data_IF_268250939974
#
_entry.id   IF_268250939974
#
_cell.length_a   1.000
_cell.length_b   1.000
_cell.length_c   1.000
_cell.angle_alpha   90.00
_cell.angle_beta   90.00
_cell.angle_gamma   90.00
#
_symmetry.space_group_name_H-M   'P 1'
#
loop_
_entity.id
_entity.type
_entity.pdbx_description
1 polymer ?
#
# COMPACT_ATOMS: atom_id res chain seq x y z
N UNK A 1 33.75 36.60 -57.48
CA UNK A 1 33.60 35.28 -57.72
C UNK A 1 34.77 34.43 -56.14
N UNK A 2 35.16 35.08 -55.63
CA UNK A 2 35.97 34.15 -54.23
C UNK A 2 34.50 34.28 -52.88
N UNK A 3 34.06 35.32 -53.17
CA UNK A 3 33.27 35.12 -51.95
C UNK A 3 31.73 34.65 -52.05
N UNK A 4 31.51 33.76 -52.90
CA UNK A 4 30.27 33.27 -53.38
C UNK A 4 30.52 32.00 -52.55
N UNK A 5 31.61 31.07 -53.01
CA UNK A 5 31.96 29.71 -52.71
C UNK A 5 32.32 29.45 -50.77
N UNK A 6 32.73 30.65 -50.11
CA UNK A 6 32.43 30.50 -49.03
C UNK A 6 31.38 30.69 -48.15
N UNK A 7 30.23 31.46 -48.39
CA UNK A 7 28.99 31.22 -48.26
C UNK A 7 28.35 29.46 -48.34
N UNK A 8 28.84 29.16 -49.40
CA UNK A 8 27.89 27.78 -49.51
C UNK A 8 28.39 26.85 -48.74
N UNK A 9 30.08 26.85 -47.95
CA UNK A 9 30.84 26.16 -47.10
C UNK A 9 29.92 26.49 -45.48
N UNK A 10 29.90 27.38 -45.47
CA UNK A 10 29.13 27.80 -44.46
C UNK A 10 27.58 27.46 -43.61
N UNK A 11 27.08 27.11 -45.30
CA UNK A 11 25.22 26.44 -45.13
C UNK A 11 25.35 24.80 -44.68
N UNK A 12 26.23 24.80 -45.61
CA UNK A 12 26.86 22.64 -45.14
C UNK A 12 26.62 22.80 -43.95
N UNK A 13 27.47 23.51 -42.83
CA UNK A 13 27.66 22.60 -41.72
C UNK A 13 26.99 22.73 -40.74
N UNK A 14 26.16 24.12 -41.17
CA UNK A 14 24.20 23.99 -40.11
C UNK A 14 23.45 23.13 -40.39
N UNK A 15 23.55 22.02 -41.17
CA UNK A 15 22.42 21.33 -41.93
C UNK A 15 22.85 19.81 -40.91
N UNK A 16 24.27 19.66 -40.71
CA UNK A 16 24.43 18.61 -39.78
C UNK A 16 25.12 19.13 -38.45
N UNK A 17 24.35 19.86 -37.44
CA UNK A 17 24.02 19.91 -36.52
C UNK A 17 23.27 18.75 -35.33
N UNK A 18 23.30 18.28 -34.84
CA UNK A 18 22.28 17.39 -34.02
C UNK A 18 21.08 18.49 -33.64
N UNK A 19 20.08 17.86 -34.04
CA UNK A 19 18.98 18.35 -33.87
C UNK A 19 18.56 18.20 -32.39
N UNK A 20 18.89 17.95 -31.24
CA UNK A 20 18.18 17.71 -29.75
C UNK A 20 16.96 17.49 -30.06
N UNK A 21 16.77 16.02 -30.22
CA UNK A 21 15.44 15.53 -30.56
C UNK A 21 14.45 15.52 -28.94
N UNK A 22 14.53 16.70 -28.34
CA UNK A 22 13.69 16.83 -27.10
C UNK A 22 12.93 15.32 -27.07
N UNK A 23 13.15 14.68 -26.02
CA UNK A 23 12.54 13.13 -26.09
C UNK A 23 11.84 13.64 -25.71
N UNK A 24 10.88 12.69 -26.10
CA UNK A 24 9.74 12.63 -26.05
C UNK A 24 9.35 11.49 -24.61
N UNK A 25 8.89 11.97 -23.89
CA UNK A 25 8.74 11.04 -22.54
C UNK A 25 7.61 10.29 -22.93
N UNK A 26 7.70 9.56 -22.92
CA UNK A 26 6.92 7.94 -23.47
C UNK A 26 6.25 8.24 -21.98
N UNK A 27 4.91 7.98 -21.96
CA UNK A 27 4.16 8.17 -20.87
C UNK A 27 4.74 7.19 -19.26
N UNK A 28 5.04 6.20 -19.74
CA UNK A 28 6.18 5.45 -18.67
C UNK A 28 7.01 6.46 -18.22
N UNK A 29 7.68 7.43 -18.86
CA UNK A 29 8.57 7.93 -18.31
C UNK A 29 8.55 8.90 -17.12
N UNK A 30 7.27 9.47 -17.32
CA UNK A 30 6.54 10.39 -16.31
C UNK A 30 6.60 9.64 -14.77
N UNK A 31 6.46 8.49 -14.90
CA UNK A 31 6.29 7.98 -13.03
C UNK A 31 7.28 7.16 -13.06
N UNK A 32 8.57 7.64 -13.18
CA UNK A 32 9.88 6.67 -12.98
C UNK A 32 10.15 7.22 -12.02
N UNK A 33 9.81 8.35 -11.02
CA UNK A 33 10.50 9.23 -9.90
C UNK A 33 9.39 9.32 -8.83
N UNK A 34 8.42 8.42 -9.02
CA UNK A 34 7.54 8.54 -7.78
C UNK A 34 7.34 7.52 -6.69
N UNK A 35 6.81 7.84 -5.62
CA UNK A 35 6.67 7.12 -4.93
C UNK A 35 6.55 5.70 -4.66
N UNK A 36 7.94 4.70 -4.01
CA UNK A 36 7.38 3.14 -4.53
C UNK A 36 8.50 2.81 -5.11
N UNK A 37 8.85 3.72 -6.18
CA UNK A 37 9.81 3.43 -7.12
C UNK A 37 11.00 2.73 -6.35
N UNK A 38 11.61 1.79 -6.05
CA UNK A 38 12.63 1.56 -5.40
C UNK A 38 13.55 0.47 -5.65
N UNK A 39 14.68 0.57 -5.34
CA UNK A 39 15.97 -0.81 -5.45
C UNK A 39 14.97 -2.01 -5.32
N UNK A 40 15.18 -3.43 -5.34
CA UNK A 40 15.88 -3.80 -6.64
C UNK A 40 15.12 -4.03 -7.90
N UNK A 41 13.92 -3.66 -7.66
CA UNK A 41 12.87 -3.71 -8.85
C UNK A 41 12.48 -2.66 -9.65
N UNK A 42 12.81 -1.16 -9.32
CA UNK A 42 12.30 0.21 -9.42
C UNK A 42 11.02 0.09 -9.83
N UNK A 43 10.83 0.80 -11.25
CA UNK A 43 9.65 0.79 -12.50
C UNK A 43 9.04 -0.83 -12.27
N UNK A 44 7.87 -0.62 -11.75
CA UNK A 44 7.36 -2.56 -11.75
C UNK A 44 5.86 -2.51 -12.84
N UNK A 45 5.83 -1.99 -13.90
CA UNK A 45 4.56 -2.74 -14.21
C UNK A 45 4.60 -3.11 -15.85
N UNK A 46 4.34 -4.40 -15.08
CA UNK A 46 4.82 -5.70 -15.87
C UNK A 46 3.47 -5.56 -17.15
N UNK A 47 2.22 -5.28 -16.33
CA UNK A 47 0.73 -5.22 -17.37
C UNK A 47 0.78 -4.17 -17.75
N UNK A 48 1.27 -3.12 -17.97
CA UNK A 48 0.70 -2.00 -18.74
C UNK A 48 -0.13 -1.27 -18.07
N UNK A 49 -0.39 -1.50 -16.93
CA UNK A 49 -1.92 -0.44 -16.87
C UNK A 49 -1.46 1.06 -16.32
N UNK A 50 0.03 1.60 -16.62
CA UNK A 50 0.31 3.17 -17.13
C UNK A 50 0.45 3.36 -18.41
N UNK A 51 0.01 2.54 -19.48
CA UNK A 51 0.41 2.60 -20.89
C UNK A 51 -0.51 3.45 -21.81
N UNK A 52 -1.64 3.93 -20.99
CA UNK A 52 -2.37 4.96 -21.78
C UNK A 52 -2.31 6.05 -21.55
N UNK A 53 -3.04 6.92 -22.17
CA UNK A 53 -3.32 8.85 -21.51
C UNK A 53 -4.06 8.87 -20.49
N UNK A 54 -3.41 8.39 -18.91
CA UNK A 54 -3.54 8.10 -18.25
C UNK A 54 -3.42 9.28 -17.18
N UNK A 55 -4.35 9.69 -16.86
CA UNK A 55 -4.83 10.83 -16.50
C UNK A 55 -4.02 10.72 -15.06
N UNK A 56 -3.33 11.55 -14.02
CA UNK A 56 -2.47 11.55 -13.02
C UNK A 56 -3.58 10.96 -11.86
N UNK A 57 -5.17 11.55 -12.31
CA UNK A 57 -6.23 11.07 -11.54
C UNK A 57 -6.18 9.46 -10.80
N UNK A 58 -5.83 8.93 -12.44
CA UNK A 58 -6.28 7.18 -12.06
C UNK A 58 -4.66 6.67 -11.74
N UNK A 59 -3.71 7.39 -11.50
CA UNK A 59 -2.82 7.22 -10.75
C UNK A 59 -2.53 7.43 -9.50
N UNK A 60 -3.51 8.07 -9.01
CA UNK A 60 -3.26 8.45 -7.48
C UNK A 60 -4.64 7.65 -7.33
N UNK A 61 -5.50 7.33 -7.77
CA UNK A 61 -6.89 6.13 -7.58
C UNK A 61 -5.87 4.81 -7.04
N UNK A 62 -5.10 4.58 -7.97
CA UNK A 62 -4.16 3.18 -7.97
C UNK A 62 -3.54 3.43 -6.71
N UNK A 63 -2.71 4.51 -6.60
CA UNK A 63 -1.99 4.82 -5.07
C UNK A 63 -2.84 4.67 -3.97
N UNK A 64 -3.70 5.22 -3.85
CA UNK A 64 -4.57 4.83 -2.70
C UNK A 64 -5.49 3.68 -2.40
N UNK A 65 -5.53 3.25 -3.33
CA UNK A 65 -6.22 1.72 -3.46
C UNK A 65 -5.20 0.73 -2.36
N UNK A 66 -3.90 1.08 -3.40
CA UNK A 66 -2.54 0.05 -2.69
C UNK A 66 -2.34 0.99 -1.51
N UNK A 67 -2.17 1.98 -0.72
CA UNK A 67 -2.17 2.07 0.45
C UNK A 67 -3.06 1.77 1.23
N UNK A 68 -4.65 1.78 1.16
CA UNK A 68 -5.23 1.05 2.06
C UNK A 68 -5.25 0.00 1.97
N UNK A 69 -5.22 -0.86 1.07
CA UNK A 69 -5.24 -2.25 1.25
C UNK A 69 -3.58 -2.52 2.24
N UNK A 70 -2.31 -2.03 1.52
CA UNK A 70 -1.17 -1.88 2.41
C UNK A 70 -1.26 -2.25 4.58
N UNK A 71 -2.13 -0.71 4.42
CA UNK A 71 -2.40 -0.42 5.98
C UNK A 71 -3.37 -1.52 6.71
N UNK A 72 -4.37 -2.04 6.14
CA UNK A 72 -5.32 -3.06 6.32
C UNK A 72 -4.67 -4.29 6.22
N UNK A 73 -3.24 -4.91 5.50
CA UNK A 73 -2.69 -6.10 5.62
C UNK A 73 -1.91 -5.92 6.78
N UNK A 74 -1.13 -4.94 6.77
CA UNK A 74 -0.18 -4.95 8.20
C UNK A 74 -0.65 -4.90 9.29
N UNK A 75 -2.08 -4.26 9.80
CA UNK A 75 -2.67 -4.30 10.77
C UNK A 75 -3.19 -5.91 10.61
N UNK A 76 -3.63 -6.65 10.07
CA UNK A 76 -3.99 -8.35 9.92
C UNK A 76 -2.98 -8.86 10.09
N UNK A 77 -1.74 -8.30 9.15
CA UNK A 77 -0.46 -9.30 9.79
C UNK A 77 -0.03 -8.96 11.33
N UNK A 78 0.36 -7.95 12.01
CA UNK A 78 0.14 -8.03 13.50
C UNK A 78 -0.30 -8.27 14.22
N UNK A 79 -1.90 -7.86 13.81
CA UNK A 79 -3.26 -9.08 14.81
C UNK A 79 -2.80 -10.59 14.75
N UNK A 80 -2.50 -11.41 13.54
CA UNK A 80 -2.48 -12.33 13.73
C UNK A 80 -1.18 -13.19 14.01
N UNK A 81 0.00 -12.51 14.48
CA UNK A 81 1.02 -12.26 15.33
C UNK A 81 1.10 -12.20 17.09
N UNK A 82 0.09 -11.25 17.42
CA UNK A 82 -0.52 -10.81 18.44
C UNK A 82 -1.26 -12.36 18.95
N UNK A 83 -1.98 -12.34 19.11
CA UNK A 83 -3.00 -13.08 19.09
C UNK A 83 -2.69 -14.89 18.82
N UNK A 84 -2.05 -15.04 18.11
CA UNK A 84 -0.95 -16.52 18.04
C UNK A 84 0.00 -16.81 18.59
N UNK A 85 0.82 -15.21 19.52
CA UNK A 85 1.64 -15.26 20.48
C UNK A 85 0.73 -15.15 22.04
N UNK A 86 -0.51 -15.74 21.98
CA UNK A 86 -1.42 -16.03 23.01
C UNK A 86 -1.66 -14.65 23.54
N UNK A 87 -1.65 -13.25 23.04
CA UNK A 87 -1.72 -12.24 23.42
C UNK A 87 -2.94 -11.44 23.61
N UNK A 88 -3.94 -11.69 24.44
CA UNK A 88 -5.23 -11.71 24.62
C UNK A 88 -5.50 -10.52 25.42
N UNK A 89 -6.67 -9.67 25.21
CA UNK A 89 -6.67 -8.77 26.18
C UNK A 89 -7.91 -9.98 27.49
N UNK A 90 -7.37 -8.56 28.67
CA UNK A 90 -7.74 -9.52 30.12
C UNK A 90 -9.23 -9.40 30.02
N UNK A 91 -10.24 -10.08 30.95
CA UNK A 91 -12.11 -10.06 30.89
C UNK A 91 -12.47 -11.25 29.94
N UNK A 92 -13.84 -10.62 29.64
CA UNK A 92 -14.62 -11.43 29.04
C UNK A 92 -14.84 -10.53 27.70
N UNK A 93 -15.49 -11.12 26.90
CA UNK A 93 -16.10 -10.33 25.52
C UNK A 93 -17.70 -10.20 25.79
N UNK A 94 -18.05 -10.83 26.34
CA UNK A 94 -19.65 -10.96 26.26
C UNK A 94 -19.96 -10.86 27.88
N UNK A 95 -21.42 -10.57 27.71
CA UNK A 95 -21.75 -10.87 29.09
C UNK A 95 -22.11 -12.39 29.43
N UNK A 96 -21.81 -13.47 28.48
CA UNK A 96 -22.32 -14.78 29.08
C UNK A 96 -21.12 -14.93 30.00
N UNK A 97 -20.35 -14.83 29.86
CA UNK A 97 -18.63 -14.93 30.39
C UNK A 97 -17.42 -15.88 29.55
N UNK A 98 -17.56 -15.22 27.95
CA UNK A 98 -16.49 -15.65 27.46
C UNK A 98 -15.13 -14.95 27.53
N UNK A 99 -14.20 -15.70 27.15
CA UNK A 99 -12.63 -14.83 27.55
C UNK A 99 -12.20 -14.79 26.27
N UNK A 100 -11.56 -13.39 26.59
CA UNK A 100 -10.79 -13.09 24.78
C UNK A 100 -10.04 -14.23 24.59
N UNK A 101 -9.39 -15.15 25.22
CA UNK A 101 -8.67 -16.50 24.96
C UNK A 101 -9.46 -17.36 24.34
N UNK A 102 -10.45 -17.44 24.91
CA UNK A 102 -11.45 -18.58 24.28
C UNK A 102 -11.99 -18.92 23.09
N UNK A 103 -11.20 -17.91 21.96
CA UNK A 103 -11.74 -17.96 20.64
C UNK A 103 -10.56 -18.03 19.74
N UNK A 104 -10.69 -19.04 18.49
CA UNK A 104 -10.07 -19.19 17.82
C UNK A 104 -9.02 -18.15 16.88
N UNK A 105 -7.84 -18.65 16.99
CA UNK A 105 -6.99 -17.56 15.96
C UNK A 105 -7.27 -17.47 14.23
N UNK A 106 -6.81 -16.85 13.49
CA UNK A 106 -7.11 -16.92 12.18
C UNK A 106 -8.30 -16.78 11.25
N UNK A 107 -8.82 -17.70 10.73
CA UNK A 107 -9.99 -17.88 9.39
C UNK A 107 -11.12 -17.89 10.37
N UNK A 108 -10.57 -18.91 11.63
CA UNK A 108 -11.46 -19.74 12.34
C UNK A 108 -12.32 -18.47 13.49
N UNK A 109 -11.38 -17.75 13.98
CA UNK A 109 -11.95 -16.60 14.34
C UNK A 109 -13.34 -15.99 14.19
N UNK A 110 -13.33 -15.63 12.75
CA UNK A 110 -14.69 -15.43 11.94
C UNK A 110 -15.24 -15.94 11.04
N UNK A 111 -15.34 -17.50 10.59
CA UNK A 111 -16.00 -18.21 10.00
C UNK A 111 -15.73 -19.45 10.68
N UNK A 112 -15.19 -19.94 11.89
CA UNK A 112 -14.74 -21.37 12.61
C UNK A 112 -16.39 -21.45 13.34
N UNK A 113 -16.52 -23.10 14.08
CA UNK A 113 -17.34 -23.31 15.05
C UNK A 113 -17.82 -22.51 16.41
N UNK A 114 -16.47 -21.99 16.90
CA UNK A 114 -16.32 -21.78 17.73
C UNK A 114 -16.29 -19.62 17.67
N UNK A 115 -16.71 -19.38 16.96
CA UNK A 115 -16.53 -17.97 15.91
C UNK A 115 -16.63 -16.56 16.97
N UNK A 116 -16.48 -15.63 16.53
CA UNK A 116 -17.57 -14.30 17.76
C UNK A 116 -18.99 -14.43 17.24
N UNK A 117 -19.37 -13.80 17.98
CA UNK A 117 -20.89 -13.55 17.19
C UNK A 117 -20.92 -13.00 16.12
N UNK A 118 -22.17 -13.04 15.26
CA UNK A 118 -22.39 -12.45 14.26
C UNK A 118 -22.86 -11.11 14.28
N UNK A 119 -23.36 -10.71 15.49
CA UNK A 119 -23.88 -9.54 15.77
C UNK A 119 -22.30 -8.52 16.44
N UNK A 120 -21.42 -9.35 16.72
CA UNK A 120 -19.92 -8.45 17.39
C UNK A 120 -19.68 -8.27 16.23
N UNK A 121 -19.02 -9.33 14.93
CA UNK A 121 -18.74 -8.97 13.45
C UNK A 121 -19.42 -7.52 12.66
N UNK A 122 -20.96 -7.35 13.25
CA UNK A 122 -21.65 -6.42 12.64
C UNK A 122 -21.60 -5.16 13.50
N UNK A 123 -21.53 -4.95 14.45
CA UNK A 123 -20.68 -4.04 15.30
C UNK A 123 -19.53 -3.41 14.31
N UNK A 124 -18.42 -3.94 14.69
CA UNK A 124 -17.11 -3.69 13.73
C UNK A 124 -17.32 -3.41 12.88
N UNK A 125 -17.81 -3.87 11.48
CA UNK A 125 -18.28 -3.77 10.48
C UNK A 125 -19.08 -2.48 10.33
N UNK A 126 -19.99 -2.30 11.15
CA UNK A 126 -20.81 -1.23 10.88
C UNK A 126 -19.84 0.45 11.35
N UNK A 127 -19.22 0.14 12.13
CA UNK A 127 -18.21 1.08 12.81
C UNK A 127 -17.67 1.48 11.97
N UNK A 128 -16.63 0.19 10.95
CA UNK A 128 -15.60 0.49 10.28
C UNK A 128 -16.52 1.42 8.93
N UNK A 129 -17.23 0.77 8.54
CA UNK A 129 -18.27 1.78 7.26
C UNK A 129 -18.55 3.08 7.99
N UNK A 130 -18.90 2.99 9.08
CA UNK A 130 -19.10 4.53 9.06
C UNK A 130 -18.02 5.24 9.34
N UNK A 131 -16.74 5.10 9.73
CA UNK A 131 -15.53 5.96 9.87
C UNK A 131 -14.91 6.01 7.93
N UNK A 132 -14.71 5.07 7.05
CA UNK A 132 -14.84 5.35 6.23
C UNK A 132 -15.81 5.76 5.09
N UNK A 133 -17.25 6.13 5.44
CA UNK A 133 -18.01 7.12 4.97
C UNK A 133 -17.79 8.54 5.61
N UNK A 134 -17.25 8.60 6.78
CA UNK A 134 -17.93 10.22 7.80
C UNK A 134 -16.19 10.63 7.96
N UNK A 135 -15.15 9.66 7.80
CA UNK A 135 -13.84 10.44 8.24
C UNK A 135 -12.88 10.21 7.33
N UNK A 136 -12.47 8.79 6.89
CA UNK A 136 -11.49 8.44 6.13
C UNK A 136 -11.51 8.71 4.69
N UNK A 137 -11.97 9.75 4.50
CA UNK A 137 -12.10 10.57 3.05
C UNK A 137 -11.36 11.80 3.13
N UNK A 138 -10.81 12.25 1.59
CA UNK A 138 -9.90 13.34 1.23
C UNK A 138 -10.81 14.08 0.75
N UNK A 139 -10.41 15.18 2.21
CA UNK A 139 -11.66 15.98 2.72
C UNK A 139 -10.77 17.84 1.54
N UNK A 140 -11.41 17.71 0.83
CA UNK A 140 -10.84 19.29 -0.25
C UNK A 140 -10.54 20.52 0.66
N UNK A 141 -9.50 20.89 0.86
CA UNK A 141 -9.15 21.52 1.70
C UNK A 141 -8.85 21.69 2.85
N UNK A 142 -8.32 20.45 3.79
CA UNK A 142 -8.08 20.54 5.10
C UNK A 142 -6.34 19.97 4.73
N UNK A 143 -5.51 20.47 4.23
CA UNK A 143 -4.52 20.75 4.61
C UNK A 143 -3.54 19.23 3.81
N UNK A 144 -4.62 18.13 3.27
CA UNK A 144 -4.19 17.02 2.97
C UNK A 144 -2.87 16.91 1.75
N UNK A 145 -1.62 16.75 2.63
CA UNK A 145 -0.40 17.25 1.53
C UNK A 145 0.21 15.84 0.59
N UNK A 146 -1.28 14.58 0.98
CA UNK A 146 -0.61 13.54 -0.48
C UNK A 146 -1.89 12.61 -0.23
N UNK A 147 -1.91 11.70 -0.96
CA UNK A 147 -3.21 11.05 -1.07
C UNK A 147 -3.16 9.81 -0.20
N UNK A 148 -3.75 9.75 0.70
CA UNK A 148 -3.89 8.33 1.85
C UNK A 148 -3.59 9.26 2.71
N UNK A 149 -3.65 10.85 3.22
CA UNK A 149 -3.53 11.34 4.18
C UNK A 149 -4.60 11.90 5.20
N UNK A 150 -5.01 10.34 6.32
CA UNK A 150 -6.26 10.83 6.90
C UNK A 150 -5.74 11.57 8.19
N UNK A 151 -5.00 12.47 8.18
CA UNK A 151 -4.87 13.34 9.75
C UNK A 151 -5.68 14.44 9.33
N UNK A 152 -5.92 14.69 8.52
CA UNK A 152 -7.26 15.61 8.23
C UNK A 152 -6.90 17.26 9.03
N UNK A 153 -5.83 17.78 9.65
CA UNK A 153 -5.16 18.66 10.12
C UNK A 153 -5.57 18.01 11.53
N UNK A 154 -6.68 17.28 12.07
CA UNK A 154 -6.40 16.95 13.10
C UNK A 154 -5.81 16.30 14.39
N UNK A 155 -4.87 15.57 13.64
CA UNK A 155 -3.98 14.48 14.45
C UNK A 155 -2.49 15.15 14.15
N UNK A 156 -1.89 15.53 14.83
CA UNK A 156 -0.43 15.67 14.49
C UNK A 156 0.90 14.76 15.46
N UNK A 157 1.16 13.96 15.33
CA UNK A 157 2.16 13.08 15.76
C UNK A 157 3.73 13.65 15.31
N UNK A 158 3.75 14.81 15.05
CA UNK A 158 5.04 15.54 14.92
C UNK A 158 5.87 15.34 13.36
N UNK A 159 4.49 14.95 12.66
CA UNK A 159 4.75 14.67 11.33
C UNK A 159 5.31 15.97 10.69
N UNK A 160 4.31 17.27 10.88
CA UNK A 160 4.71 18.26 10.59
C UNK A 160 6.14 19.18 10.36
N UNK A 161 6.92 18.47 11.79
CA UNK A 161 8.17 18.80 11.92
C UNK A 161 9.35 18.15 11.14
N UNK A 162 9.09 17.29 10.59
CA UNK A 162 9.52 16.38 9.73
C UNK A 162 9.89 17.14 8.18
N UNK A 163 11.63 17.14 7.71
CA UNK A 163 11.77 17.23 6.56
C UNK A 163 11.44 16.34 5.50
N UNK A 164 11.32 17.32 3.72
CA UNK A 164 10.58 16.32 2.92
C UNK A 164 11.01 15.28 2.46
N UNK A 165 12.55 15.19 2.90
CA UNK A 165 12.99 13.90 2.44
C UNK A 165 12.81 12.94 3.12
N UNK A 166 12.54 13.05 4.53
CA UNK A 166 12.06 12.46 5.76
C UNK A 166 10.61 11.91 5.20
N UNK A 167 9.69 13.01 4.95
CA UNK A 167 8.73 12.46 4.72
C UNK A 167 8.37 11.38 3.68
N UNK A 168 9.03 11.45 2.49
CA UNK A 168 9.19 10.66 1.15
C UNK A 168 9.60 9.22 1.78
N UNK A 169 10.61 9.48 2.62
CA UNK A 169 11.64 8.20 2.89
C UNK A 169 10.37 6.92 4.17
N UNK A 170 9.48 7.94 5.20
CA UNK A 170 8.99 7.26 5.60
C UNK A 170 7.13 6.90 4.76
N UNK A 171 7.02 7.26 3.97
CA UNK A 171 6.04 7.18 2.79
C UNK A 171 6.37 6.02 2.28
N UNK A 172 7.88 5.84 1.64
CA UNK A 172 7.66 4.70 0.91
C UNK A 172 8.40 3.56 1.85
N UNK A 173 8.80 3.77 3.07
CA UNK A 173 8.34 2.38 4.17
C UNK A 173 7.10 1.71 4.15
N UNK A 174 6.60 3.02 3.93
CA UNK A 174 4.85 2.38 4.81
C UNK A 174 4.39 1.89 3.56
N UNK A 175 4.55 1.91 2.34
CA UNK A 175 3.59 1.64 1.26
C UNK A 175 4.99 -0.14 0.82
N UNK A 176 6.00 -0.04 1.42
CA UNK A 176 6.81 -1.21 0.62
C UNK A 176 6.05 -2.43 1.97
N UNK A 177 6.56 -1.84 3.50
CA UNK A 177 6.01 -2.69 4.69
C UNK A 177 4.65 -3.09 3.96
N UNK A 178 3.42 -2.18 3.40
CA UNK A 178 1.92 -2.25 3.23
C UNK A 178 2.49 -3.93 1.73
N UNK A 179 3.23 -3.69 1.09
CA UNK A 179 3.72 -4.54 0.20
C UNK A 179 3.61 -5.86 0.50
N UNK A 180 4.76 -6.10 1.81
CA UNK A 180 5.18 -7.36 1.97
C UNK A 180 4.41 -7.95 2.79
N UNK A 181 3.07 -7.14 3.78
CA UNK A 181 2.15 -7.31 4.64
C UNK A 181 1.20 -8.43 3.61
N UNK A 182 0.32 -7.86 2.37
CA UNK A 182 0.23 -8.17 1.60
C UNK A 182 -0.36 -9.65 1.25
N UNK A 183 1.29 -10.31 0.65
CA UNK A 183 2.08 -11.42 0.45
C UNK A 183 2.32 -12.14 2.16
N UNK A 184 2.29 -11.67 3.30
CA UNK A 184 2.84 -12.09 4.53
C UNK A 184 1.21 -12.38 4.75
N UNK A 185 0.20 -11.46 4.38
CA UNK A 185 -1.37 -11.90 5.26
C UNK A 185 -1.87 -13.48 4.28
N UNK A 186 -1.62 -12.95 2.96
CA UNK A 186 -2.30 -13.92 1.72
C UNK A 186 -1.72 -15.31 1.97
N UNK A 187 -0.49 -15.20 2.15
CA UNK A 187 0.43 -16.47 2.53
C UNK A 187 0.19 -17.28 3.87
N UNK A 188 -0.25 -16.68 5.34
CA UNK A 188 -1.20 -16.60 6.37
C UNK A 188 -2.31 -17.63 6.06
N UNK A 189 -3.11 -16.88 5.60
CA UNK A 189 -4.73 -17.10 4.88
C UNK A 189 -4.63 -18.43 4.59
N UNK A 190 -3.50 -18.72 3.22
CA UNK A 190 -3.69 -19.77 1.99
C UNK A 190 -3.06 -21.13 2.73
N UNK A 191 -2.19 -21.20 4.05
CA UNK A 191 -1.33 -22.29 4.75
C UNK A 191 -2.66 -22.66 5.80
N UNK A 192 -3.42 -21.50 6.35
CA UNK A 192 -4.23 -22.12 7.29
C UNK A 192 -5.48 -23.25 6.52
N UNK A 193 -5.45 -22.96 5.41
CA UNK A 193 -6.53 -23.81 4.95
C UNK A 193 -6.09 -25.08 4.10
N UNK A 194 -4.41 -24.75 3.60
CA UNK A 194 -4.03 -26.11 3.51
C UNK A 194 -3.23 -26.60 4.72
N UNK A 195 -3.59 -26.58 5.71
CA UNK A 195 -3.65 -27.22 7.14
C UNK A 195 -4.27 -28.32 7.19
N UNK A 196 -5.67 -27.69 7.03
CA UNK A 196 -6.48 -28.90 6.74
C UNK A 196 -6.61 -29.99 6.12
N UNK A 197 -6.10 -29.86 4.68
CA UNK A 197 -5.77 -30.67 4.15
C UNK A 197 -4.43 -31.59 4.40
N UNK A 198 -3.74 -31.52 5.50
CA UNK A 198 -3.02 -32.36 5.91
C UNK A 198 -1.54 -31.49 5.52
N UNK A 199 -1.09 -30.25 4.94
CA UNK A 199 -0.02 -29.97 4.34
C UNK A 199 0.45 -28.87 5.27
N UNK A 200 1.16 -29.14 6.74
CA UNK A 200 1.10 -28.90 8.16
C UNK A 200 2.75 -27.53 7.51
N UNK A 201 2.67 -26.37 7.29
CA UNK A 201 3.46 -25.43 7.12
C UNK A 201 4.42 -25.28 8.72
N UNK A 202 5.36 -25.23 8.97
CA UNK A 202 5.83 -24.91 10.41
C UNK A 202 6.94 -23.10 9.59
N UNK A 203 6.23 -21.88 10.32
CA UNK A 203 5.93 -20.95 10.12
C UNK A 203 7.47 -19.66 11.14
N UNK A 204 8.61 -19.80 10.10
CA UNK A 204 9.48 -19.23 11.33
C UNK A 204 8.55 -17.88 12.42
N UNK A 205 8.09 -17.50 11.99
CA UNK A 205 7.17 -16.65 13.03
C UNK A 205 6.06 -16.98 13.83
N UNK A 206 5.16 -17.80 13.45
CA UNK A 206 4.24 -18.26 13.99
C UNK A 206 3.88 -19.67 13.89
N UNK A 207 4.88 -20.24 14.12
CA UNK A 207 5.04 -21.71 14.43
C UNK A 207 4.52 -22.51 13.47
N UNK A 208 3.86 -23.92 14.04
CA UNK A 208 3.03 -24.87 13.19
C UNK A 208 1.44 -24.34 13.16
N UNK A 209 0.79 -23.88 12.40
CA UNK A 209 -0.63 -23.86 12.11
C UNK A 209 -1.16 -25.08 12.31
N UNK A 210 -1.54 -25.03 13.71
CA UNK A 210 -2.51 -26.06 14.48
C UNK A 210 -4.32 -25.63 13.82
#
# INVERSE_FOLDING_TARGET
MKSVIVASLIASAAAFAPVAQKASSTSLAAFEDELGVQPPLGFFDPLGLLNGDDDQEYFNRLRYTEIKHGRICQLAFLGQVVTRAGIHLPGNIDYSGDSFDSFPNGLAAIRGGDAIPFAGVGQIICFIGFLEVAFMKDVPGTGNEFVGDFRNGYIDYGWDDFDEETKLQKRAIELNNGRAAMLGILGLMVHEQIAKIGYVADLPLIGTLK
#
